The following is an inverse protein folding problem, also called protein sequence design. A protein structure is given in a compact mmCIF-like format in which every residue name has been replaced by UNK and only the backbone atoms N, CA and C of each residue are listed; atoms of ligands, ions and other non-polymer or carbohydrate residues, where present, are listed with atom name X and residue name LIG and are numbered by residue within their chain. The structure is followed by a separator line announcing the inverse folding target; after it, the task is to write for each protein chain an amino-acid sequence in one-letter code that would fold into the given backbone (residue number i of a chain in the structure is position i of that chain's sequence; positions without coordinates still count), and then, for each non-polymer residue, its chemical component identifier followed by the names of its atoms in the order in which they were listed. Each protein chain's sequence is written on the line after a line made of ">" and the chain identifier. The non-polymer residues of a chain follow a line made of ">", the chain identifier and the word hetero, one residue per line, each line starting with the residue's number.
data_IF_086393371445
#
_entry.id   IF_086393371445
#
_cell.length_a   1.000
_cell.length_b   1.000
_cell.length_c   1.000
_cell.angle_alpha   90.00
_cell.angle_beta   90.00
_cell.angle_gamma   90.00
#
_symmetry.space_group_name_H-M   'P 1'
#
loop_
_entity.id
_entity.type
_entity.pdbx_description
1 polymer ?
#
# COMPACT_ATOMS: atom_id res chain seq x y z
N UNK A 1 -40.58 -5.35 -5.57
CA UNK A 1 -39.82 -5.12 -6.22
C UNK A 1 -38.24 -4.98 -5.82
N UNK A 2 -37.51 -5.63 -5.74
CA UNK A 2 -36.08 -6.09 -5.12
C UNK A 2 -35.23 -5.47 -6.39
N UNK A 3 -34.60 -3.92 -6.07
CA UNK A 3 -33.52 -3.57 -7.18
C UNK A 3 -32.42 -4.33 -7.00
N UNK A 4 -31.65 -4.99 -7.73
CA UNK A 4 -31.13 -5.72 -7.29
C UNK A 4 -29.36 -4.83 -7.64
N UNK A 5 -28.95 -4.10 -6.25
CA UNK A 5 -27.65 -3.28 -6.79
C UNK A 5 -26.74 -3.84 -7.17
N UNK A 6 -26.05 -3.67 -8.06
CA UNK A 6 -25.05 -3.82 -8.98
C UNK A 6 -23.62 -3.53 -8.34
N UNK A 7 -23.06 -4.64 -7.48
CA UNK A 7 -21.78 -4.54 -7.33
C UNK A 7 -21.11 -4.19 -8.23
N UNK A 8 -20.05 -2.89 -8.97
CA UNK A 8 -19.29 -2.41 -9.38
C UNK A 8 -17.97 -2.77 -8.93
N UNK A 9 -17.28 -4.09 -9.87
CA UNK A 9 -16.23 -4.95 -9.60
C UNK A 9 -15.41 -3.82 -9.78
N UNK A 10 -14.34 -3.54 -8.40
CA UNK A 10 -13.34 -2.51 -8.88
C UNK A 10 -12.10 -2.89 -9.22
N UNK A 11 -11.62 -2.10 -10.07
CA UNK A 11 -10.48 -2.59 -11.09
C UNK A 11 -8.92 -3.06 -9.94
N UNK A 12 -8.89 -4.90 -10.41
CA UNK A 12 -8.05 -5.55 -10.05
C UNK A 12 -6.61 -4.81 -10.02
N UNK A 13 -6.49 -3.87 -9.43
CA UNK A 13 -4.65 -3.19 -9.08
C UNK A 13 -3.64 -4.68 -9.21
N UNK A 14 -3.03 -4.52 -10.53
CA UNK A 14 -1.64 -5.33 -10.20
C UNK A 14 -1.26 -5.48 -8.85
N UNK A 15 -1.03 -7.09 -8.86
CA UNK A 15 -0.59 -7.30 -7.61
C UNK A 15 0.75 -6.73 -6.54
N UNK A 16 1.38 -6.59 -7.52
CA UNK A 16 2.68 -5.65 -7.10
C UNK A 16 2.02 -4.63 -6.66
N UNK A 17 0.86 -3.87 -6.56
CA UNK A 17 0.32 -2.70 -6.18
C UNK A 17 -0.25 -3.18 -4.54
N UNK A 18 0.18 -4.78 -4.28
CA UNK A 18 -0.78 -4.74 -3.46
C UNK A 18 -0.36 -4.59 -1.61
N UNK A 19 -0.56 -3.05 -1.38
CA UNK A 19 0.50 -2.93 -0.15
C UNK A 19 0.88 -1.59 0.02
N UNK A 20 1.36 -0.78 -1.08
CA UNK A 20 1.49 0.68 -1.05
C UNK A 20 0.60 1.73 -1.49
N UNK A 21 0.14 2.27 -0.55
CA UNK A 21 -0.97 3.50 -0.93
C UNK A 21 -0.35 4.81 -0.98
N UNK A 22 -0.94 5.65 -1.95
CA UNK A 22 -0.41 6.95 -1.67
C UNK A 22 -1.22 7.59 -0.48
N UNK A 23 -1.20 8.22 0.51
CA UNK A 23 -1.71 8.95 0.94
C UNK A 23 -1.35 10.63 0.80
N UNK A 24 -2.46 11.48 0.75
CA UNK A 24 -2.29 12.99 0.24
C UNK A 24 -3.45 13.57 1.09
N UNK A 25 -2.77 14.34 1.80
CA UNK A 25 -4.17 14.69 2.95
C UNK A 25 -3.79 16.25 2.89
N UNK A 26 -4.05 17.22 2.00
CA UNK A 26 -3.37 18.71 1.69
C UNK A 26 -3.80 19.54 3.02
N UNK A 27 -4.84 19.05 3.96
CA UNK A 27 -5.20 19.93 5.32
C UNK A 27 -4.53 19.72 6.33
N UNK A 28 -3.76 18.78 6.04
CA UNK A 28 -3.18 18.56 7.12
C UNK A 28 -1.37 18.13 6.84
N UNK A 29 -0.46 18.56 5.23
CA UNK A 29 0.36 18.89 5.24
C UNK A 29 1.15 17.38 4.89
N UNK A 30 0.05 16.30 4.84
CA UNK A 30 0.61 15.27 4.85
C UNK A 30 0.77 14.07 3.57
N UNK A 31 1.83 14.11 2.63
CA UNK A 31 2.26 13.71 1.54
C UNK A 31 3.36 12.62 1.94
N UNK A 32 2.71 11.45 1.78
CA UNK A 32 3.78 9.94 1.73
C UNK A 32 2.85 8.60 0.97
N UNK A 33 3.95 7.90 0.68
CA UNK A 33 3.30 6.39 0.46
C UNK A 33 3.15 5.54 2.11
N UNK A 34 2.42 4.67 2.35
CA UNK A 34 2.17 4.26 3.23
C UNK A 34 2.29 2.46 2.16
N UNK A 35 2.98 1.91 3.45
CA UNK A 35 3.13 0.52 2.67
C UNK A 35 2.57 -0.34 4.06
N UNK A 36 1.59 -1.40 3.25
CA UNK A 36 1.05 -2.58 4.27
C UNK A 36 1.23 -4.01 4.03
N UNK A 37 1.43 -4.61 4.65
CA UNK A 37 1.74 -6.02 4.43
C UNK A 37 1.14 -6.99 5.59
N UNK A 38 0.21 -7.54 5.39
CA UNK A 38 -0.48 -8.42 6.27
C UNK A 38 0.10 -10.06 6.42
N UNK A 39 0.70 -10.75 6.90
CA UNK A 39 1.25 -12.08 7.13
C UNK A 39 1.22 -12.45 8.58
N UNK A 40 0.63 -14.32 8.11
CA UNK A 40 0.39 -14.82 9.38
C UNK A 40 -0.32 -14.39 10.63
N UNK A 41 -1.60 -13.21 10.31
CA UNK A 41 -2.25 -12.39 11.54
C UNK A 41 -1.65 -11.25 11.91
N UNK A 42 -0.52 -10.71 11.17
CA UNK A 42 0.23 -9.74 12.05
C UNK A 42 0.53 -8.52 10.99
N UNK A 43 0.19 -7.71 11.20
CA UNK A 43 0.29 -6.05 10.23
C UNK A 43 1.26 -5.60 10.42
N UNK A 44 2.10 -5.71 8.93
CA UNK A 44 3.35 -4.65 8.97
C UNK A 44 2.92 -3.15 7.79
N UNK A 45 3.26 -2.23 8.62
CA UNK A 45 3.22 -0.94 8.33
C UNK A 45 4.22 0.07 8.42
N UNK A 46 4.56 0.65 7.38
CA UNK A 46 5.63 1.83 7.14
C UNK A 46 5.07 2.58 6.24
N UNK A 47 5.77 4.24 6.87
CA UNK A 47 5.25 5.43 6.50
C UNK A 47 6.28 6.25 5.89
N UNK A 48 6.47 6.60 4.39
CA UNK A 48 7.56 7.44 3.70
C UNK A 48 6.67 8.36 3.48
N UNK A 49 7.42 9.42 3.96
CA UNK A 49 6.85 10.94 3.81
C UNK A 49 7.47 11.20 3.21
N UNK A 50 6.90 12.47 1.34
CA UNK A 50 7.58 12.86 1.33
C UNK A 50 9.11 13.92 1.29
N UNK A 51 8.51 15.00 2.11
CA UNK A 51 8.95 15.60 2.71
C UNK A 51 10.79 14.93 2.98
N UNK A 52 10.72 13.86 3.74
CA UNK A 52 11.79 13.40 4.55
C UNK A 52 12.93 12.70 3.20
N UNK A 53 11.83 12.23 2.17
CA UNK A 53 12.17 11.33 0.82
C UNK A 53 13.30 12.23 -0.35
N UNK A 54 12.66 13.18 0.10
CA UNK A 54 13.41 14.28 -1.02
C UNK A 54 12.34 14.08 -2.42
N UNK A 55 10.52 14.35 -2.41
CA UNK A 55 9.86 14.31 -3.07
C UNK A 55 8.90 12.84 -3.54
N UNK A 56 7.88 12.88 -4.03
CA UNK A 56 6.77 11.90 -4.38
C UNK A 56 7.33 10.80 -4.98
N UNK A 57 8.57 10.88 -6.28
CA UNK A 57 9.32 9.71 -6.54
C UNK A 57 10.18 8.91 -5.75
N UNK A 58 11.04 9.68 -4.80
CA UNK A 58 12.00 9.58 -4.23
C UNK A 58 11.50 8.46 -2.98
N UNK A 59 10.36 9.04 -2.64
CA UNK A 59 9.53 8.21 -1.99
C UNK A 59 8.68 7.23 -1.88
N UNK A 60 8.74 7.03 -3.81
CA UNK A 60 8.21 5.76 -3.71
C UNK A 60 8.99 4.47 -3.70
N UNK A 61 9.81 4.96 -4.76
CA UNK A 61 11.37 3.97 -4.42
C UNK A 61 11.24 3.46 -3.30
N UNK A 62 11.29 4.08 -1.89
CA UNK A 62 11.82 3.88 -0.92
C UNK A 62 10.35 2.84 -0.18
N UNK A 63 9.85 3.01 -0.42
CA UNK A 63 8.69 2.62 -0.78
C UNK A 63 8.16 1.13 -0.78
N UNK A 64 8.49 1.09 -2.28
CA UNK A 64 9.13 -0.31 -2.80
C UNK A 64 9.87 -0.85 -2.60
N UNK A 65 11.10 -0.55 -2.24
CA UNK A 65 12.07 -1.09 -1.26
C UNK A 65 11.87 -1.19 0.17
N UNK A 66 10.81 -0.85 0.59
CA UNK A 66 10.34 -1.16 2.10
C UNK A 66 9.89 -2.19 1.99
N UNK A 67 8.51 -2.24 0.86
CA UNK A 67 7.59 -3.11 0.80
C UNK A 67 8.24 -4.60 0.37
N UNK A 68 9.79 -4.91 -0.82
CA UNK A 68 10.28 -5.44 -1.16
C UNK A 68 10.87 -6.27 0.21
N UNK A 69 11.79 -5.41 1.19
CA UNK A 69 12.43 -5.86 2.12
C UNK A 69 11.41 -6.82 2.70
N UNK A 70 10.16 -6.04 3.68
CA UNK A 70 9.29 -6.67 4.62
C UNK A 70 8.54 -8.38 3.94
N UNK A 71 8.33 -8.00 2.17
CA UNK A 71 7.84 -9.33 1.35
C UNK A 71 8.99 -10.73 1.31
N UNK A 72 10.49 -10.11 1.70
CA UNK A 72 11.06 -10.71 1.61
C UNK A 72 11.35 -11.38 2.70
N UNK A 73 11.50 -10.54 3.74
CA UNK A 73 11.11 -11.25 5.46
C UNK A 73 10.26 -12.39 5.34
N UNK A 74 8.93 -11.97 5.30
CA UNK A 74 8.07 -12.31 5.72
C UNK A 74 6.84 -13.84 4.43
N UNK A 75 8.14 -13.49 3.25
CA UNK A 75 7.34 -14.59 1.78
C UNK A 75 5.81 -14.31 1.28
N UNK A 76 5.99 -15.22 0.39
CA UNK A 76 4.36 -15.04 -0.34
C UNK A 76 3.72 -15.91 0.97
N UNK A 77 1.97 -15.30 0.62
CA UNK A 77 1.06 -15.55 1.15
C UNK A 77 1.22 -17.10 1.40
N UNK A 78 1.16 -18.01 2.55
CA UNK A 78 0.25 -19.38 2.54
C UNK A 78 -0.32 -19.49 1.96
N UNK A 79 -0.61 -19.74 0.36
CA UNK A 79 -2.32 -20.49 -0.12
C UNK A 79 -3.02 -20.85 0.74
N UNK A 80 -4.17 -20.00 1.84
CA UNK A 80 -4.85 -20.69 2.98
C UNK A 80 -6.06 -21.57 1.53
#
# INVERSE_FOLDING_TARGET
>A
MKTRKTVRKRPRRPASMLGISRIDQPEKHTHGWFVRLTRQGRRHTAFFADRKHGGKARALVEAEKGFAALFRKFGRPAAK
#
